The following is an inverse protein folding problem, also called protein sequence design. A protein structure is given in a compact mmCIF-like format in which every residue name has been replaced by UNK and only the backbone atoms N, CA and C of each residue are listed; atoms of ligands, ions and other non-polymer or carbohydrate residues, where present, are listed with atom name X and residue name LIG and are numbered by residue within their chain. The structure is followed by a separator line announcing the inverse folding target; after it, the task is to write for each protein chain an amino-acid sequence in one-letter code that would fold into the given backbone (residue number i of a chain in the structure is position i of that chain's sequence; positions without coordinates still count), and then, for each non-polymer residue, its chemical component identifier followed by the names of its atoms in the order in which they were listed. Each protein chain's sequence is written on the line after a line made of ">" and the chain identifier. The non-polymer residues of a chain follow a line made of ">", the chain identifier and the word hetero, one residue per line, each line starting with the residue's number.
data_IF_137511399507
#
_entry.id   IF_137511399507
#
_cell.length_a   1.000
_cell.length_b   1.000
_cell.length_c   1.000
_cell.angle_alpha   90.00
_cell.angle_beta   90.00
_cell.angle_gamma   90.00
#
_symmetry.space_group_name_H-M   'P 1'
#
loop_
_entity.id
_entity.type
_entity.pdbx_description
1 polymer ?
#
# COMPACT_ATOMS: atom_id res chain seq x y z
N UNK A 1 20.98 -5.84 10.82
CA UNK A 1 20.69 -4.51 11.24
C UNK A 1 19.34 -4.14 11.18
N UNK A 2 18.46 -3.83 11.84
CA UNK A 2 16.97 -2.66 11.57
C UNK A 2 17.35 -1.23 11.37
N UNK A 3 16.42 -0.73 10.56
CA UNK A 3 17.08 0.67 9.99
C UNK A 3 15.52 1.65 10.74
N UNK A 4 15.59 3.10 11.25
CA UNK A 4 14.84 3.83 11.76
C UNK A 4 14.42 4.58 10.32
N UNK A 5 13.24 4.13 10.45
CA UNK A 5 12.24 5.15 9.06
C UNK A 5 12.02 6.63 10.29
N UNK A 6 12.08 7.85 9.44
CA UNK A 6 11.84 8.86 10.54
C UNK A 6 10.51 9.25 9.39
N UNK A 7 9.32 9.62 10.17
CA UNK A 7 8.51 10.63 9.56
C UNK A 7 8.67 12.07 9.38
N UNK A 8 9.19 12.78 8.02
CA UNK A 8 9.45 14.62 8.53
C UNK A 8 8.15 15.44 8.69
N UNK A 9 6.60 14.70 8.51
CA UNK A 9 5.53 15.60 8.78
C UNK A 9 5.27 15.57 10.73
N UNK A 10 5.87 14.86 11.25
CA UNK A 10 6.11 15.15 12.88
C UNK A 10 7.16 15.40 13.18
N UNK A 11 8.14 14.86 12.38
CA UNK A 11 9.69 15.50 13.17
C UNK A 11 10.37 16.84 12.51
N UNK A 12 10.70 17.89 13.51
CA UNK A 12 11.40 19.30 12.49
C UNK A 12 12.66 18.61 12.17
N UNK A 13 12.75 19.21 10.94
CA UNK A 13 13.95 18.98 10.39
C UNK A 13 14.64 20.52 10.07
N UNK A 14 16.28 20.73 10.26
CA UNK A 14 16.46 22.27 10.36
C UNK A 14 16.77 23.00 8.30
N UNK A 15 16.27 21.87 7.69
CA UNK A 15 17.00 22.09 5.96
C UNK A 15 16.38 20.66 5.43
N UNK A 16 15.91 21.35 4.12
CA UNK A 16 16.07 20.16 2.50
C UNK A 16 17.00 19.17 2.79
N UNK A 17 16.52 17.71 2.25
CA UNK A 17 17.14 16.75 2.41
C UNK A 17 17.89 16.54 1.13
N UNK A 18 19.35 17.33 1.53
CA UNK A 18 20.53 16.60 -0.06
C UNK A 18 21.52 16.00 0.16
N UNK A 19 22.02 15.08 -0.56
CA UNK A 19 23.26 14.75 -0.31
C UNK A 19 24.07 14.74 0.25
N UNK A 20 24.93 14.18 1.24
CA UNK A 20 26.25 14.64 1.98
C UNK A 20 25.57 15.44 3.39
N UNK A 21 24.49 16.15 3.23
CA UNK A 21 24.21 17.39 3.93
C UNK A 21 24.13 16.41 5.58
N UNK A 22 24.03 17.38 6.83
CA UNK A 22 24.20 17.05 8.06
C UNK A 22 22.87 17.69 8.78
N UNK A 23 22.70 17.34 9.74
CA UNK A 23 21.76 18.07 10.23
C UNK A 23 21.06 17.61 11.71
N UNK A 24 20.42 17.77 12.50
CA UNK A 24 19.80 17.63 13.62
C UNK A 24 18.37 17.57 13.57
N UNK A 25 17.35 16.21 14.31
CA UNK A 25 16.33 16.14 13.83
C UNK A 25 15.90 15.73 15.47
N UNK A 26 14.39 15.84 16.01
CA UNK A 26 14.36 15.58 17.43
C UNK A 26 13.29 15.23 17.59
N UNK A 27 13.19 13.68 17.84
CA UNK A 27 12.06 12.96 18.78
C UNK A 27 11.64 13.72 20.32
N UNK A 28 9.79 13.66 19.89
CA UNK A 28 9.47 13.60 21.33
C UNK A 28 8.82 12.44 21.91
N UNK A 29 9.17 12.07 22.97
CA UNK A 29 8.73 10.52 23.68
C UNK A 29 8.28 11.19 24.91
N UNK A 30 7.70 9.84 25.88
CA UNK A 30 7.53 9.37 27.22
C UNK A 30 8.77 8.85 27.72
N UNK A 31 9.66 7.90 27.20
CA UNK A 31 10.64 7.15 26.92
C UNK A 31 11.70 7.81 27.71
N UNK A 32 12.82 7.36 28.58
CA UNK A 32 13.75 7.85 29.12
C UNK A 32 14.54 7.61 27.66
N UNK A 33 14.37 6.39 27.18
CA UNK A 33 15.87 6.36 26.13
C UNK A 33 14.46 5.61 24.84
N UNK A 34 15.62 6.12 23.46
CA UNK A 34 15.03 5.67 22.60
C UNK A 34 15.62 4.50 21.99
N UNK A 35 15.54 3.87 20.97
CA UNK A 35 15.62 2.58 20.72
C UNK A 35 16.78 2.93 19.22
N UNK A 36 17.58 4.11 19.19
CA UNK A 36 17.98 4.74 18.02
C UNK A 36 19.51 5.48 18.37
N UNK A 37 20.56 4.55 18.33
CA UNK A 37 21.78 4.74 18.39
C UNK A 37 22.66 4.84 17.37
N UNK A 38 23.96 5.32 17.46
CA UNK A 38 25.04 5.71 16.36
C UNK A 38 25.54 5.21 16.02
N UNK A 39 25.19 5.47 13.82
CA UNK A 39 25.25 4.25 13.07
C UNK A 39 24.15 3.84 12.78
N UNK A 40 23.23 3.98 13.02
CA UNK A 40 21.79 3.28 12.66
C UNK A 40 21.41 4.20 11.28
N UNK A 41 20.95 3.27 10.24
CA UNK A 41 20.36 3.61 9.02
C UNK A 41 19.05 4.48 9.30
N UNK A 42 18.66 5.13 8.82
CA UNK A 42 17.76 6.54 8.80
C UNK A 42 17.29 6.23 7.13
N UNK A 43 15.93 5.67 6.66
CA UNK A 43 15.28 6.39 5.60
C UNK A 43 13.92 7.46 6.12
N UNK A 44 14.16 8.42 5.61
CA UNK A 44 13.22 9.90 5.77
C UNK A 44 11.83 9.69 4.64
N UNK A 45 10.64 9.91 5.57
CA UNK A 45 9.34 9.40 4.96
C UNK A 45 8.91 10.92 4.50
N UNK A 46 8.86 11.77 3.38
CA UNK A 46 7.65 12.80 3.30
C UNK A 46 6.74 12.67 2.82
N UNK A 47 5.57 13.64 2.92
CA UNK A 47 4.37 13.24 2.46
C UNK A 47 4.53 13.49 1.34
N UNK A 48 3.27 12.64 0.29
CA UNK A 48 3.32 12.84 -1.08
C UNK A 48 1.95 13.78 -1.70
N UNK A 49 1.53 12.96 -2.63
CA UNK A 49 -0.03 13.52 -2.72
C UNK A 49 -0.56 12.13 -2.01
N UNK A 50 -1.74 13.70 -1.71
CA UNK A 50 -3.01 13.18 -0.73
C UNK A 50 -2.99 12.55 0.53
N UNK A 51 -2.71 11.15 0.80
CA UNK A 51 -2.53 10.59 2.13
C UNK A 51 -1.06 9.41 1.79
N UNK A 52 -0.14 9.50 0.80
CA UNK A 52 0.46 8.58 0.52
C UNK A 52 1.97 9.14 1.01
N UNK A 53 3.04 8.49 0.81
CA UNK A 53 4.20 8.42 1.68
C UNK A 53 5.17 8.74 0.98
N UNK A 54 6.36 9.14 0.58
CA UNK A 54 7.68 9.00 -0.30
C UNK A 54 8.73 8.41 0.63
N UNK A 55 9.23 7.56 0.42
CA UNK A 55 10.18 7.36 1.08
C UNK A 55 11.60 8.29 0.31
N UNK A 56 11.98 9.47 0.76
CA UNK A 56 12.73 10.43 -0.07
C UNK A 56 14.47 10.35 0.01
N UNK A 57 15.08 9.70 1.05
CA UNK A 57 16.65 9.87 1.26
C UNK A 57 17.09 9.06 2.02
N UNK A 58 18.26 7.93 2.35
CA UNK A 58 18.82 7.23 2.96
C UNK A 58 19.57 8.22 3.55
N UNK A 59 19.76 8.05 4.79
CA UNK A 59 20.84 8.64 5.77
C UNK A 59 21.68 7.69 6.76
N UNK A 60 21.88 8.19 7.95
CA UNK A 60 22.69 7.23 8.74
C UNK A 60 22.93 8.71 10.22
N UNK A 61 22.58 7.96 11.60
CA UNK A 61 22.67 8.80 12.94
C UNK A 61 24.21 9.04 12.83
N UNK A 62 24.33 9.95 12.72
CA UNK A 62 25.78 10.26 13.23
C UNK A 62 26.62 10.34 14.69
N UNK A 63 25.82 11.22 15.28
CA UNK A 63 25.34 10.61 17.11
C UNK A 63 24.16 11.39 17.82
N UNK A 64 23.97 10.64 18.98
CA UNK A 64 23.18 10.74 20.27
C UNK A 64 23.95 12.14 20.34
N UNK A 65 22.93 13.53 20.64
CA UNK A 65 23.14 14.85 21.13
C UNK A 65 23.03 14.79 22.84
N UNK A 66 21.73 14.23 22.62
CA UNK A 66 21.14 13.92 24.33
C UNK A 66 19.61 13.74 24.45
N UNK A 67 19.08 14.14 25.20
CA UNK A 67 17.91 14.55 25.65
C UNK A 67 17.52 15.66 26.89
N UNK A 68 16.73 16.35 26.38
CA UNK A 68 15.82 17.69 27.44
C UNK A 68 14.69 17.09 27.72
N UNK A 69 14.57 17.68 28.79
CA UNK A 69 13.12 17.53 29.57
C UNK A 69 12.08 18.70 29.10
N UNK A 70 10.70 18.08 28.55
CA UNK A 70 10.34 19.24 27.43
C UNK A 70 9.50 20.09 28.95
N UNK A 71 9.55 21.15 29.20
CA UNK A 71 8.75 21.83 30.23
C UNK A 71 7.16 21.34 29.90
N UNK A 72 6.21 21.44 30.71
CA UNK A 72 5.14 21.08 30.80
C UNK A 72 4.28 22.33 30.05
N UNK A 73 3.41 22.10 28.50
CA UNK A 73 2.51 23.29 28.18
C UNK A 73 1.75 23.44 28.77
N UNK A 74 1.77 24.89 29.61
CA UNK A 74 0.84 25.87 29.93
C UNK A 74 -0.27 25.65 28.99
N UNK A 75 -1.55 25.07 29.10
CA UNK A 75 -2.52 25.25 28.54
C UNK A 75 -3.11 26.20 29.66
N UNK A 76 -3.94 26.63 28.65
CA UNK A 76 -4.90 27.91 29.36
C UNK A 76 -6.19 27.79 29.75
N UNK A 77 -6.17 26.51 29.83
CA UNK A 77 -7.81 25.78 30.30
C UNK A 77 -7.76 25.84 31.92
N UNK A 78 -8.82 26.09 32.55
CA UNK A 78 -9.20 26.53 34.00
C UNK A 78 -9.54 25.26 34.42
N UNK A 79 -9.21 24.28 34.09
CA UNK A 79 -9.18 22.38 34.29
C UNK A 79 -8.21 21.95 34.75
N UNK A 80 -7.97 21.31 35.80
CA UNK A 80 -6.88 20.85 36.96
C UNK A 80 -6.14 19.37 36.05
N UNK A 81 -5.15 19.66 35.32
CA UNK A 81 -5.16 19.05 34.30
C UNK A 81 -4.44 17.85 35.07
N UNK A 82 -4.79 16.95 34.60
CA UNK A 82 -4.07 14.66 35.27
C UNK A 82 -3.08 15.16 35.07
N UNK A 83 -2.26 14.72 35.99
CA UNK A 83 -1.13 14.65 36.10
C UNK A 83 -0.35 13.85 34.80
N UNK A 84 -0.17 14.43 33.86
CA UNK A 84 0.95 13.70 32.57
C UNK A 84 2.30 13.38 32.62
N UNK A 85 2.46 12.51 32.01
CA UNK A 85 4.05 11.88 32.21
C UNK A 85 4.99 12.59 31.63
N UNK A 86 6.22 13.02 32.30
CA UNK A 86 7.07 14.04 31.70
C UNK A 86 6.86 13.42 30.20
N UNK A 87 7.72 14.63 29.28
CA UNK A 87 7.99 14.33 28.03
C UNK A 87 9.41 14.56 27.52
N UNK A 88 10.42 13.95 26.87
CA UNK A 88 11.30 14.19 26.96
C UNK A 88 11.73 14.76 25.38
N UNK A 89 12.55 15.31 25.22
CA UNK A 89 12.82 15.31 23.55
C UNK A 89 14.44 15.42 22.96
N UNK A 90 14.21 14.17 22.49
CA UNK A 90 15.47 13.43 22.37
C UNK A 90 15.89 13.63 20.92
N UNK A 91 17.34 14.45 20.28
CA UNK A 91 17.91 14.69 19.87
C UNK A 91 19.34 14.24 19.47
N UNK A 92 19.27 13.97 17.76
CA UNK A 92 20.38 12.98 16.79
C UNK A 92 20.69 13.76 16.00
N UNK A 93 22.21 13.65 15.84
CA UNK A 93 22.56 14.52 14.41
C UNK A 93 22.52 13.56 13.09
N UNK A 94 21.91 13.69 11.91
CA UNK A 94 22.13 12.41 10.85
C UNK A 94 23.33 13.23 9.72
N UNK A 95 23.37 12.34 8.74
CA UNK A 95 24.11 12.70 7.54
C UNK A 95 22.92 11.63 6.54
N UNK A 96 22.64 12.65 5.23
CA UNK A 96 22.17 12.24 3.90
C UNK A 96 23.33 11.57 3.27
N UNK A 97 23.29 9.98 3.19
CA UNK A 97 24.06 9.34 2.27
C UNK A 97 23.45 9.70 0.84
N UNK A 98 22.05 9.06 0.29
CA UNK A 98 21.43 9.32 -0.92
C UNK A 98 20.24 9.59 -1.08
N UNK A 99 19.62 9.40 -2.13
CA UNK A 99 18.11 9.66 -2.62
C UNK A 99 17.80 8.61 -3.11
N UNK A 100 16.34 8.09 -2.94
CA UNK A 100 16.11 7.11 -3.22
C UNK A 100 15.00 7.81 -4.04
N UNK A 101 15.36 6.64 -5.34
CA UNK A 101 14.56 7.21 -6.85
C UNK A 101 14.16 6.06 -7.44
N UNK A 102 13.91 4.74 -6.95
CA UNK A 102 13.14 3.98 -7.66
C UNK A 102 11.90 3.49 -7.05
N UNK A 103 10.64 3.07 -7.45
CA UNK A 103 9.83 2.82 -6.29
C UNK A 103 9.75 3.34 -4.90
N UNK A 104 9.68 4.78 -4.66
CA UNK A 104 9.70 5.10 -3.68
C UNK A 104 8.96 5.69 -2.66
N UNK A 105 7.58 5.44 -3.36
CA UNK A 105 6.27 5.52 -3.16
C UNK A 105 5.54 4.64 -2.26
N UNK A 106 5.04 4.56 -1.24
CA UNK A 106 4.49 3.31 0.01
C UNK A 106 3.75 2.86 -1.08
N UNK A 107 2.54 3.49 -2.16
CA UNK A 107 1.52 3.03 -2.96
C UNK A 107 2.23 1.83 -3.77
N UNK A 108 3.41 1.52 -4.15
CA UNK A 108 4.41 1.33 -4.62
C UNK A 108 4.81 0.03 -3.93
N UNK A 109 4.99 -0.24 -2.38
CA UNK A 109 5.77 -0.79 -1.79
C UNK A 109 4.91 -1.59 -1.22
N UNK A 110 3.90 -1.19 -0.84
CA UNK A 110 2.58 -1.73 0.92
C UNK A 110 2.67 -3.53 0.34
N UNK A 111 2.48 -4.09 -1.07
CA UNK A 111 2.43 -5.31 -0.92
C UNK A 111 3.92 -5.87 -0.86
N UNK A 112 4.83 -5.43 -1.03
CA UNK A 112 6.34 -5.70 -0.85
C UNK A 112 6.84 -5.53 0.60
N UNK A 113 6.06 -4.86 1.16
CA UNK A 113 6.32 -4.19 3.29
C UNK A 113 6.07 -5.83 3.55
N UNK A 114 6.14 -6.35 4.25
CA UNK A 114 5.65 -7.28 5.41
C UNK A 114 4.56 -7.20 6.70
N UNK A 115 5.27 -5.67 7.25
CA UNK A 115 4.96 -4.76 8.19
C UNK A 115 3.47 -3.81 7.78
N UNK A 116 3.23 -4.32 6.70
CA UNK A 116 2.27 -2.89 6.33
C UNK A 116 1.20 -4.14 5.87
N UNK A 117 0.16 -4.25 7.07
CA UNK A 117 -1.14 -5.33 6.36
C UNK A 117 -2.28 -4.62 6.66
N UNK A 118 -2.44 -3.60 6.41
CA UNK A 118 -3.58 -2.62 6.18
C UNK A 118 -3.46 -1.87 4.49
N UNK A 119 -4.16 -2.45 3.78
CA UNK A 119 -3.44 -2.08 2.49
C UNK A 119 -4.66 -1.06 2.29
N UNK A 120 -5.75 -0.95 2.67
CA UNK A 120 -6.75 0.32 2.21
C UNK A 120 -6.21 1.65 2.70
N UNK A 121 -5.56 1.76 3.81
CA UNK A 121 -4.54 2.46 4.54
C UNK A 121 -3.15 2.43 4.68
N UNK A 122 -2.50 2.25 4.05
CA UNK A 122 -1.09 1.93 4.53
C UNK A 122 0.09 2.99 5.15
N UNK A 123 -0.14 4.13 5.26
CA UNK A 123 -0.08 5.26 5.59
C UNK A 123 -0.03 5.75 7.16
N UNK A 124 -1.01 4.61 7.58
CA UNK A 124 -1.45 4.53 9.34
C UNK A 124 0.02 3.82 10.46
N UNK A 125 0.71 3.17 8.92
CA UNK A 125 1.90 2.26 9.86
C UNK A 125 3.10 2.82 9.63
N UNK A 126 3.05 4.26 9.70
CA UNK A 126 3.73 5.39 9.55
C UNK A 126 3.51 6.99 10.24
N UNK A 127 2.42 6.62 11.09
CA UNK A 127 1.70 8.09 11.74
C UNK A 127 2.34 8.72 13.09
N UNK A 128 3.60 7.93 13.14
CA UNK A 128 4.40 7.88 14.78
C UNK A 128 5.69 8.99 14.07
N UNK A 129 6.66 9.56 14.88
CA UNK A 129 7.91 10.67 14.34
C UNK A 129 8.31 9.36 14.22
N UNK A 130 8.43 7.98 14.37
CA UNK A 130 9.68 7.34 13.80
C UNK A 130 9.21 6.08 14.11
N UNK A 131 9.85 4.81 13.50
CA UNK A 131 9.59 3.96 13.45
C UNK A 131 10.50 2.63 13.23
N UNK A 132 10.76 1.11 13.40
CA UNK A 132 11.60 0.55 13.07
C UNK A 132 11.80 -0.32 12.15
N UNK A 133 12.37 -0.38 11.43
CA UNK A 133 11.95 -1.24 9.89
C UNK A 133 13.31 -2.41 9.87
N UNK A 134 12.42 -3.40 9.73
CA UNK A 134 13.28 -4.89 9.66
C UNK A 134 14.42 -4.66 8.61
N UNK A 135 15.64 -5.38 8.86
CA UNK A 135 16.62 -5.54 7.77
C UNK A 135 16.20 -6.16 6.15
N UNK A 136 14.91 -7.00 6.14
CA UNK A 136 14.56 -7.23 4.85
C UNK A 136 13.33 -5.89 4.69
N UNK A 137 12.94 -5.42 4.83
CA UNK A 137 12.05 -4.66 4.70
C UNK A 137 12.96 -3.37 3.85
N UNK A 138 14.16 -2.88 4.58
CA UNK A 138 15.31 -1.73 4.63
C UNK A 138 15.18 -1.88 3.03
N UNK A 139 15.58 -3.07 3.10
CA UNK A 139 16.48 -3.43 1.76
C UNK A 139 15.42 -3.72 0.90
N UNK A 140 14.08 -3.65 1.05
CA UNK A 140 13.33 -4.09 0.24
C UNK A 140 12.90 -2.25 -0.77
N UNK A 141 12.77 -0.79 0.47
CA UNK A 141 12.73 0.36 0.42
C UNK A 141 14.17 0.35 -0.31
N UNK A 142 15.41 0.64 0.25
CA UNK A 142 16.30 0.75 -0.29
C UNK A 142 16.02 1.02 -1.78
N UNK A 143 16.43 -0.90 -2.57
CA UNK A 143 16.64 -1.02 -3.89
C UNK A 143 15.47 -1.01 -4.96
N UNK A 144 14.30 -0.39 -3.87
CA UNK A 144 12.90 -0.55 -5.07
C UNK A 144 12.48 -1.35 -5.11
N UNK A 145 12.16 -2.58 -4.51
CA UNK A 145 11.86 -4.10 -4.88
C UNK A 145 10.57 -4.51 -5.05
N UNK A 146 9.90 -4.43 -6.06
CA UNK A 146 8.76 -4.75 -5.47
C UNK A 146 8.38 -6.05 -6.18
N UNK A 147 7.15 -6.65 -5.15
CA UNK A 147 7.50 -8.00 -5.42
C UNK A 147 5.74 -8.14 -6.46
N UNK A 148 6.11 -7.96 -7.31
CA UNK A 148 5.22 -8.10 -8.50
C UNK A 148 4.08 -9.29 -8.26
N UNK A 149 4.38 -10.59 -8.29
CA UNK A 149 3.27 -11.40 -8.21
C UNK A 149 2.41 -10.92 -6.94
N UNK A 150 2.78 -10.58 -5.78
CA UNK A 150 2.12 -10.11 -4.71
C UNK A 150 1.34 -8.79 -4.61
N UNK A 151 1.90 -8.16 -5.13
CA UNK A 151 1.82 -6.66 -5.68
C UNK A 151 0.23 -7.00 -6.82
N UNK A 152 0.21 -7.62 -7.68
CA UNK A 152 -0.89 -7.74 -8.78
C UNK A 152 -1.57 -8.16 -8.47
N UNK A 153 -1.59 -9.59 -7.46
CA UNK A 153 -2.81 -9.82 -6.16
C UNK A 153 -3.17 -9.40 -5.57
N UNK A 154 -2.72 -8.45 -4.86
CA UNK A 154 -3.57 -7.67 -4.09
C UNK A 154 -3.61 -6.88 -4.64
N UNK A 155 -3.34 -5.48 -5.59
CA UNK A 155 -4.09 -4.70 -6.20
C UNK A 155 -5.65 -5.15 -6.92
N UNK A 156 -5.50 -6.73 -7.56
CA UNK A 156 -6.29 -7.38 -8.23
C UNK A 156 -7.40 -7.39 -7.15
N UNK A 157 -7.40 -8.21 -5.96
CA UNK A 157 -7.88 -8.86 -5.12
C UNK A 157 -8.92 -7.81 -4.30
N UNK A 158 -7.86 -6.68 -3.94
CA UNK A 158 -8.79 -5.75 -3.47
C UNK A 158 -9.32 -4.58 -3.95
N UNK A 159 -8.83 -4.87 -5.37
CA UNK A 159 -9.99 -3.77 -5.94
C UNK A 159 -11.19 -4.18 -6.61
N UNK A 160 -11.73 -5.23 -5.55
CA UNK A 160 -13.05 -6.00 -6.32
C UNK A 160 -13.59 -5.52 -5.16
N UNK A 161 -15.20 -5.50 -5.42
CA UNK A 161 -16.09 -5.04 -4.70
C UNK A 161 -15.88 -5.92 -3.34
N UNK A 162 -16.20 -5.37 -2.11
CA UNK A 162 -16.41 -6.28 -0.77
C UNK A 162 -16.93 -7.84 -0.96
N UNK A 163 -17.97 -7.68 -1.53
CA UNK A 163 -18.87 -8.71 -1.88
C UNK A 163 -18.00 -9.80 -2.41
N UNK A 164 -17.29 -9.80 -3.68
CA UNK A 164 -16.74 -10.23 -4.53
C UNK A 164 -15.40 -11.04 -3.64
N UNK A 165 -14.75 -10.40 -3.15
CA UNK A 165 -13.75 -10.65 -1.71
C UNK A 165 -14.03 -11.60 -1.27
N UNK A 166 -15.10 -11.03 -0.29
CA UNK A 166 -16.14 -12.65 0.29
C UNK A 166 -15.79 -13.39 -0.54
N UNK A 167 -16.75 -13.68 -1.38
CA UNK A 167 -16.39 -14.94 -2.52
C UNK A 167 -15.88 -15.42 -3.30
N UNK A 168 -14.62 -14.60 -2.94
CA UNK A 168 -13.34 -15.29 -3.49
C UNK A 168 -12.71 -16.09 -2.78
N UNK A 169 -12.71 -15.58 -1.48
CA UNK A 169 -12.09 -16.46 -0.39
C UNK A 169 -12.47 -17.61 0.31
N UNK A 170 -13.94 -17.31 -0.05
CA UNK A 170 -14.91 -18.80 0.48
C UNK A 170 -14.75 -19.74 -0.51
N UNK A 171 -14.58 -19.47 -2.16
CA UNK A 171 -14.17 -20.51 -3.53
C UNK A 171 -12.77 -20.50 -3.15
N UNK A 172 -11.51 -19.81 -2.52
CA UNK A 172 -10.51 -20.69 -3.03
C UNK A 172 -10.16 -21.75 -1.48
N UNK A 173 -10.72 -21.14 0.24
CA UNK A 173 -11.15 -22.07 0.55
C UNK A 173 -11.37 -23.37 0.45
N UNK A 174 -12.52 -23.68 -0.46
CA UNK A 174 -13.58 -24.68 -1.14
C UNK A 174 -12.59 -25.48 -1.92
N UNK A 175 -11.75 -24.76 -2.96
CA UNK A 175 -10.91 -25.41 -4.38
C UNK A 175 -9.58 -26.13 -3.14
N UNK A 176 -9.54 -25.33 -2.41
CA UNK A 176 -8.03 -25.16 -2.35
C UNK A 176 -8.46 -26.46 -0.81
N UNK A 177 -9.12 -26.42 -0.37
CA UNK A 177 -9.32 -27.51 1.11
C UNK A 177 -8.88 -26.92 2.17
N UNK A 178 -8.68 -25.81 2.08
CA UNK A 178 -8.16 -25.10 3.59
C UNK A 178 -8.55 -23.87 3.40
N UNK A 179 -8.87 -23.70 5.50
CA UNK A 179 -8.92 -21.94 5.35
C UNK A 179 -7.63 -21.26 5.41
N UNK A 180 -6.51 -22.18 5.45
CA UNK A 180 -5.07 -21.35 5.46
C UNK A 180 -3.89 -20.79 4.62
N UNK A 181 -5.32 -19.91 3.75
CA UNK A 181 -4.41 -19.51 2.85
C UNK A 181 -3.05 -19.05 2.48
N UNK A 182 -1.99 -19.20 3.69
CA UNK A 182 -0.92 -18.58 3.68
C UNK A 182 0.00 -20.27 3.57
N UNK A 183 -0.94 -21.57 3.55
CA UNK A 183 -0.09 -22.69 3.11
C UNK A 183 -0.11 -23.33 1.51
N UNK A 184 -1.33 -22.02 0.64
CA UNK A 184 -1.29 -21.73 -0.55
C UNK A 184 -0.27 -20.53 -1.02
N UNK A 185 0.88 -21.19 -2.39
CA UNK A 185 1.51 -20.34 -2.94
C UNK A 185 0.43 -19.20 -3.80
N UNK A 186 1.17 -17.95 -3.25
CA UNK A 186 0.54 -16.77 -4.00
C UNK A 186 0.42 -16.90 -5.60
N UNK A 187 1.50 -17.63 -6.57
CA UNK A 187 1.34 -17.78 -8.03
C UNK A 187 0.11 -18.45 -8.27
N UNK A 188 -0.14 -19.66 -7.47
CA UNK A 188 -1.09 -20.36 -7.66
C UNK A 188 -2.63 -19.96 -7.35
N UNK A 189 -2.75 -18.93 -6.95
CA UNK A 189 -3.47 -17.58 -6.06
C UNK A 189 -4.00 -17.05 -7.08
N UNK A 190 -2.91 -16.53 -8.07
CA UNK A 190 -3.10 -15.71 -8.53
C UNK A 190 -4.16 -15.85 -9.47
N UNK A 191 -3.37 -17.38 -10.00
CA UNK A 191 -3.92 -17.85 -11.78
C UNK A 191 -5.30 -18.05 -10.65
N UNK A 192 -6.20 -18.59 -10.08
CA UNK A 192 -7.04 -18.90 -9.25
C UNK A 192 -7.61 -17.17 -9.35
N UNK A 193 -7.10 -16.62 -9.29
CA UNK A 193 -7.66 -14.88 -9.01
C UNK A 193 -7.59 -14.55 -10.59
N UNK A 194 -7.25 -14.74 -11.35
CA UNK A 194 -7.30 -14.28 -12.89
C UNK A 194 -8.68 -15.15 -13.35
N UNK A 195 -8.86 -16.64 -13.38
CA UNK A 195 -9.40 -17.56 -13.61
C UNK A 195 -11.25 -16.61 -12.61
N UNK A 196 -10.95 -16.51 -11.83
CA UNK A 196 -12.23 -16.06 -10.76
C UNK A 196 -12.48 -14.34 -11.97
N UNK A 197 -11.53 -13.24 -11.61
CA UNK A 197 -12.31 -12.45 -12.72
C UNK A 197 -12.57 -12.59 -14.01
N UNK A 198 -12.12 -13.90 -14.42
CA UNK A 198 -12.48 -13.83 -16.18
C UNK A 198 -14.04 -14.49 -15.55
N UNK A 199 -14.77 -15.13 -14.84
CA UNK A 199 -15.44 -16.40 -14.62
C UNK A 199 -16.59 -15.13 -14.58
N UNK A 200 -16.53 -14.55 -13.38
CA UNK A 200 -17.46 -13.75 -12.70
C UNK A 200 -17.62 -11.96 -13.01
N UNK A 201 -16.35 -11.53 -13.36
CA UNK A 201 -16.18 -9.67 -13.59
C UNK A 201 -16.49 -9.72 -15.29
N UNK A 202 -15.61 -10.09 -16.17
CA UNK A 202 -15.23 -9.92 -17.47
C UNK A 202 -16.84 -11.02 -18.09
N UNK A 203 -17.04 -12.19 -17.86
CA UNK A 203 -17.98 -12.50 -18.29
C UNK A 203 -19.55 -11.54 -18.39
N UNK A 204 -19.95 -11.10 -17.05
CA UNK A 204 -20.64 -10.11 -16.92
C UNK A 204 -20.37 -8.77 -17.73
N UNK A 205 -19.05 -8.18 -18.19
CA UNK A 205 -18.95 -7.04 -19.36
C UNK A 205 -19.24 -7.33 -20.44
N UNK A 206 -19.05 -8.37 -20.74
CA UNK A 206 -18.82 -8.83 -22.15
C UNK A 206 -20.70 -8.93 -22.16
N UNK A 207 -21.06 -9.22 -21.38
CA UNK A 207 -22.85 -9.60 -21.76
C UNK A 207 -23.33 -8.03 -21.55
N UNK A 208 -22.89 -7.26 -20.76
CA UNK A 208 -22.93 -5.70 -20.76
C UNK A 208 -22.74 -4.94 -21.53
N UNK A 209 -21.88 -4.96 -22.96
CA UNK A 209 -21.57 -4.61 -23.94
C UNK A 209 -22.83 -4.95 -25.02
N UNK A 210 -22.78 -6.54 -24.72
CA UNK A 210 -23.85 -6.93 -25.95
C UNK A 210 -25.21 -6.26 -25.97
N UNK A 211 -25.72 -6.15 -24.44
CA UNK A 211 -26.86 -5.29 -24.01
C UNK A 211 -27.03 -3.73 -24.14
N UNK A 212 -26.41 -3.58 -24.11
CA UNK A 212 -25.85 -1.67 -24.21
C UNK A 212 -25.90 -1.78 -26.16
N UNK A 213 -25.24 -2.85 -26.85
CA UNK A 213 -25.48 -2.44 -28.43
C UNK A 213 -26.63 -3.02 -28.71
N UNK A 214 -27.51 -3.89 -28.27
CA UNK A 214 -28.88 -4.42 -28.49
C UNK A 214 -29.73 -3.01 -28.24
N UNK A 215 -29.63 -2.37 -27.14
CA UNK A 215 -30.25 -1.60 -26.88
C UNK A 215 -30.54 -0.17 -27.91
N UNK A 216 -29.12 0.28 -28.23
CA UNK A 216 -28.68 1.39 -29.20
C UNK A 216 -29.55 1.02 -30.53
N UNK A 217 -29.11 -0.67 -30.68
CA UNK A 217 -29.82 -0.62 -32.53
C UNK A 217 -30.50 -1.02 -32.57
N UNK A 218 -31.92 -1.41 -31.41
CA UNK A 218 -33.11 -1.86 -31.50
C UNK A 218 -34.11 -0.59 -30.47
N UNK A 219 -33.72 -0.34 -29.83
CA UNK A 219 -34.54 0.66 -28.50
C UNK A 219 -34.23 1.95 -28.49
N UNK A 220 -33.38 2.65 -29.36
CA UNK A 220 -33.18 4.10 -29.33
C UNK A 220 -34.46 5.15 -29.59
N UNK A 221 -35.04 4.63 -30.58
CA UNK A 221 -36.01 5.59 -30.15
C UNK A 221 -37.01 5.54 -29.33
N UNK A 222 -37.34 4.72 -28.62
CA UNK A 222 -38.68 4.44 -27.48
C UNK A 222 -37.18 4.82 -25.90
N UNK A 223 -36.05 4.28 -26.24
CA UNK A 223 -35.79 4.30 -24.64
C UNK A 223 -34.26 4.96 -25.15
N UNK A 224 -34.10 6.23 -24.58
CA UNK A 224 -32.89 6.83 -24.81
C UNK A 224 -31.25 6.34 -23.73
N UNK A 225 -30.47 5.95 -24.23
CA UNK A 225 -29.42 5.21 -23.82
C UNK A 225 -29.18 5.15 -22.31
N UNK A 226 -29.01 6.73 -22.32
CA UNK A 226 -28.12 7.09 -20.61
C UNK A 226 -29.75 7.07 -19.85
N UNK A 227 -30.75 7.12 -19.96
CA UNK A 227 -31.78 6.03 -18.61
C UNK A 227 -32.19 4.89 -18.74
N UNK A 228 -31.47 4.02 -18.82
CA UNK A 228 -31.30 2.85 -18.90
C UNK A 228 -30.29 2.91 -17.78
N UNK A 229 -30.29 2.69 -16.28
CA UNK A 229 -29.13 2.65 -15.72
C UNK A 229 -29.32 1.02 -14.07
N UNK A 230 -28.34 0.69 -13.65
CA UNK A 230 -28.07 -0.02 -12.42
C UNK A 230 -28.38 0.94 -11.09
N UNK A 231 -29.81 0.78 -10.42
CA UNK A 231 -29.31 1.68 -8.96
C UNK A 231 -29.10 0.68 -7.96
N UNK A 232 -28.26 0.88 -7.70
CA UNK A 232 -27.64 0.77 -5.92
C UNK A 232 -28.65 0.55 -4.98
N UNK A 233 -29.32 -0.29 -4.70
CA UNK A 233 -30.05 -0.33 -3.33
C UNK A 233 -29.50 0.59 -2.40
N UNK A 234 -28.65 0.08 -1.87
CA UNK A 234 -27.88 1.26 -0.99
C UNK A 234 -27.64 2.73 -0.68
N UNK A 235 -27.16 3.16 -2.17
CA UNK A 235 -26.77 4.95 -2.07
C UNK A 235 -27.51 5.15 -3.29
N UNK A 236 -28.23 4.60 -3.30
CA UNK A 236 -29.70 4.83 -4.90
C UNK A 236 -28.89 5.83 -5.82
N UNK A 237 -27.52 5.36 -6.14
CA UNK A 237 -26.81 6.34 -7.72
C UNK A 237 -26.88 5.64 -8.36
N UNK A 238 -27.29 6.18 -9.34
CA UNK A 238 -27.83 5.46 -10.71
C UNK A 238 -26.31 5.67 -11.89
N UNK A 239 -26.32 4.02 -12.08
CA UNK A 239 -24.78 3.89 -13.04
C UNK A 239 -25.63 3.29 -14.29
N UNK A 240 -25.23 4.44 -15.14
CA UNK A 240 -25.67 4.12 -16.92
C UNK A 240 -25.08 2.99 -17.12
N UNK A 241 -26.01 2.33 -18.03
CA UNK A 241 -25.68 0.80 -18.48
C UNK A 241 -24.45 1.42 -19.35
N UNK A 242 -24.26 2.27 -20.33
CA UNK A 242 -23.45 2.84 -22.13
C UNK A 242 -22.08 3.02 -21.23
N UNK A 243 -22.42 3.87 -19.67
CA UNK A 243 -21.25 4.32 -19.55
C UNK A 243 -20.36 3.17 -18.51
N UNK A 244 -20.73 2.43 -18.03
CA UNK A 244 -20.29 1.00 -17.64
C UNK A 244 -19.70 -0.14 -18.73
N UNK A 245 -20.52 0.11 -19.51
CA UNK A 245 -20.39 -0.94 -20.87
C UNK A 245 -18.94 -0.14 -21.63
N UNK A 246 -18.87 1.27 -21.41
CA UNK A 246 -17.88 1.95 -22.53
C UNK A 246 -16.67 1.69 -21.80
N UNK A 247 -16.48 1.41 -20.42
CA UNK A 247 -15.57 1.09 -19.29
C UNK A 247 -14.81 -0.56 -19.57
N UNK A 248 -16.13 -1.21 -19.99
CA UNK A 248 -15.24 -2.65 -20.37
C UNK A 248 -15.12 -3.13 -21.55
N UNK A 249 -15.32 -2.18 -22.43
CA UNK A 249 -15.03 -2.02 -24.21
C UNK A 249 -13.63 -1.58 -24.25
N UNK A 250 -13.14 -0.58 -23.62
CA UNK A 250 -11.82 -0.12 -23.39
C UNK A 250 -10.99 -1.41 -22.67
N UNK A 251 -11.77 -1.92 -21.73
CA UNK A 251 -10.97 -2.55 -20.64
C UNK A 251 -10.25 -3.79 -21.62
N UNK A 252 -11.37 -4.40 -22.82
CA UNK A 252 -11.23 -5.67 -23.60
C UNK A 252 -10.26 -5.20 -24.72
N UNK A 253 -10.60 -3.69 -25.17
CA UNK A 253 -9.46 -3.09 -26.43
C UNK A 253 -7.97 -3.29 -25.86
N UNK A 254 -7.81 -2.81 -24.72
CA UNK A 254 -6.57 -3.06 -23.93
C UNK A 254 -5.87 -4.12 -23.62
N UNK A 255 -6.57 -5.03 -22.85
CA UNK A 255 -6.51 -6.50 -23.24
C UNK A 255 -6.23 -7.22 -24.37
N UNK A 256 -6.69 -6.66 -25.82
CA UNK A 256 -6.05 -7.36 -26.91
C UNK A 256 -4.91 -7.17 -27.40
N UNK A 257 -4.24 -5.79 -26.65
CA UNK A 257 -2.76 -5.28 -26.62
C UNK A 257 -2.23 -5.65 -26.05
N UNK A 258 -2.29 -6.17 -24.44
CA UNK A 258 -1.12 -6.17 -23.71
C UNK A 258 -2.03 -6.73 -22.26
N UNK A 259 -1.46 -8.60 -22.26
CA UNK A 259 -2.15 -8.84 -20.60
C UNK A 259 -1.28 -8.56 -19.67
N UNK A 260 -2.20 -8.86 -18.58
CA UNK A 260 -1.66 -8.29 -17.23
C UNK A 260 -0.41 -9.97 -16.73
N UNK A 261 -0.82 -10.78 -17.12
CA UNK A 261 -0.17 -12.06 -17.38
C UNK A 261 0.87 -11.93 -18.15
N UNK A 262 1.31 -11.79 -19.20
CA UNK A 262 2.50 -12.07 -20.13
C UNK A 262 2.86 -10.42 -19.33
N UNK A 263 2.55 -9.82 -18.88
CA UNK A 263 3.83 -8.11 -18.10
C UNK A 263 3.91 -9.28 -17.10
N UNK A 264 3.30 -9.95 -16.41
CA UNK A 264 3.46 -10.32 -15.15
C UNK A 264 4.63 -11.52 -15.27
N UNK A 265 4.47 -12.24 -16.29
CA UNK A 265 5.72 -13.47 -16.40
C UNK A 265 6.71 -13.17 -17.31
N UNK A 266 6.66 -11.92 -18.00
CA UNK A 266 7.93 -10.93 -17.86
C UNK A 266 8.64 -10.73 -16.88
N UNK A 267 8.03 -9.57 -15.85
CA UNK A 267 8.72 -9.24 -14.62
C UNK A 267 9.27 -10.38 -14.16
N UNK A 268 8.31 -11.20 -13.57
CA UNK A 268 8.61 -12.50 -13.26
C UNK A 268 10.39 -13.00 -13.61
N UNK A 269 10.81 -13.34 -14.26
CA UNK A 269 11.31 -14.10 -15.58
C UNK A 269 12.72 -13.25 -15.89
N UNK A 270 12.36 -11.80 -15.89
CA UNK A 270 13.13 -10.82 -15.63
C UNK A 270 14.05 -10.45 -14.37
N UNK A 271 13.56 -10.99 -13.25
CA UNK A 271 14.17 -10.75 -12.03
C UNK A 271 13.46 -12.09 -10.59
N UNK A 272 14.22 -13.38 -11.55
CA UNK A 272 13.78 -14.17 -10.25
C UNK A 272 14.83 -14.40 -8.99
N UNK A 273 15.87 -13.64 -8.53
CA UNK A 273 16.30 -13.24 -7.25
C UNK A 273 15.20 -12.78 -6.52
N UNK A 274 14.31 -11.78 -6.89
CA UNK A 274 13.59 -10.76 -6.14
C UNK A 274 12.80 -11.97 -5.92
N UNK A 275 11.95 -13.09 -7.07
CA UNK A 275 10.90 -13.33 -6.21
C UNK A 275 11.04 -14.43 -5.86
N UNK A 276 12.74 -15.41 -5.98
CA UNK A 276 12.80 -16.08 -4.97
C UNK A 276 13.08 -15.81 -3.18
N UNK A 277 13.57 -14.42 -3.37
CA UNK A 277 13.61 -13.86 -1.75
C UNK A 277 12.31 -13.47 -1.12
N UNK A 278 11.30 -12.83 -2.43
CA UNK A 278 9.66 -13.16 -1.76
C UNK A 278 9.07 -13.92 -1.44
N UNK A 279 9.21 -15.09 -2.25
CA UNK A 279 9.14 -16.29 -1.47
C UNK A 279 9.38 -17.00 -0.41
N UNK A 280 10.64 -16.23 -0.04
CA UNK A 280 11.02 -16.93 1.45
C UNK A 280 10.56 -15.85 2.57
N UNK A 281 10.70 -14.42 2.27
CA UNK A 281 9.70 -13.73 3.22
C UNK A 281 8.08 -13.78 3.41
N UNK A 282 7.55 -14.42 2.57
CA UNK A 282 5.76 -14.56 2.68
C UNK A 282 5.49 -15.90 3.00
N UNK A 283 7.12 -16.52 2.93
CA UNK A 283 6.17 -18.48 3.17
C UNK A 283 5.03 -18.61 4.18
N UNK A 284 5.12 -17.51 5.09
CA UNK A 284 4.10 -17.87 6.37
C UNK A 284 3.13 -16.69 6.30
N UNK A 285 2.82 -15.96 5.16
CA UNK A 285 1.94 -15.12 5.11
C UNK A 285 0.57 -15.42 4.63
N UNK A 286 -0.55 -15.03 4.96
CA UNK A 286 -1.76 -15.45 4.37
C UNK A 286 -1.51 -14.26 2.93
N UNK A 287 -2.81 -14.45 1.96
CA UNK A 287 -2.89 -13.87 1.05
C UNK A 287 -3.46 -12.15 1.51
N UNK A 288 -3.11 -11.47 0.43
CA UNK A 288 -3.34 -9.98 1.08
C UNK A 288 -4.57 -9.31 0.47
N UNK A 289 -5.46 -10.08 1.41
CA UNK A 289 -6.66 -9.87 0.67
C UNK A 289 -7.63 -9.59 2.33
N UNK A 290 -8.34 -7.53 1.76
CA UNK A 290 -8.56 -6.42 3.22
C UNK A 290 -10.19 -7.05 2.88
N UNK A 291 -10.47 -7.84 3.99
CA UNK A 291 -11.45 -8.27 4.38
C UNK A 291 -12.48 -7.70 4.79
N UNK A 292 -11.87 -6.54 5.61
CA UNK A 292 -11.94 -5.45 6.59
C UNK A 292 -13.08 -4.39 5.96
N UNK A 293 -13.65 -3.22 6.20
CA UNK A 293 -15.20 -2.71 5.79
C UNK A 293 -14.41 -1.66 5.09
#
# INVERSE_FOLDING_TARGET
>A
MSAIAINTNYVNLNSRLAVGQEGIFSIESTDLKLPIVEGDDLLFLNKHTGDDLEFSSLGLVTKSVGRELKPPQSTNRKIKPKPQPPKYLHKFEYKIESRLEKNNLLSELEYSLPFVDNHNKPAVHFFQQYRNIPSTEFETIVNGWVYATRTVFGKLVNALPRQNRLEFALHAMDRFQTIDLSSINILIGLNFLFEYIEKRVLSRGRILIATDKLLHSHFKDQIPPNEVAFIDPDTEVKLNISAQAALFQKLFELEGQHTIETFLEKTVRENPEIEARFQKIFKRRSWPIDLGK
#
